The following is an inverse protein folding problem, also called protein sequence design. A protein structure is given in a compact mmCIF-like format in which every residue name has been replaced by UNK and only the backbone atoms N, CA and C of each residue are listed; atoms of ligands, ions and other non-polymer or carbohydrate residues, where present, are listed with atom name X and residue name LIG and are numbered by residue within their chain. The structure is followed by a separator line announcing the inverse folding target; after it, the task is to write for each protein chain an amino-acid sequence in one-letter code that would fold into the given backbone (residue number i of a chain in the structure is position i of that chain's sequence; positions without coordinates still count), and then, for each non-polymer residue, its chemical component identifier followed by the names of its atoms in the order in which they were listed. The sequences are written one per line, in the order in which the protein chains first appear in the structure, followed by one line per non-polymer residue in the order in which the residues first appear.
data_IF_782108328336
#
_entry.id   IF_782108328336
#
_cell.length_a   1.000
_cell.length_b   1.000
_cell.length_c   1.000
_cell.angle_alpha   90.00
_cell.angle_beta   90.00
_cell.angle_gamma   90.00
#
_symmetry.space_group_name_H-M   'P 1'
#
loop_
_entity.id
_entity.type
_entity.pdbx_description
1 polymer ?
#
# COMPACT_ATOMS: atom_id res chain seq x y z
N UNK A 1 -13.92 -6.49 11.91
CA UNK A 1 -13.55 -5.28 11.41
C UNK A 1 -13.12 -4.08 11.85
N UNK A 2 -11.90 -3.44 11.40
CA UNK A 2 -10.75 -2.62 11.67
C UNK A 2 -11.65 -1.37 12.44
N UNK A 3 -11.35 -0.29 13.59
CA UNK A 3 -12.18 0.43 14.16
C UNK A 3 -12.18 1.54 13.11
N UNK A 4 -13.05 2.06 12.77
CA UNK A 4 -13.28 3.16 11.09
C UNK A 4 -12.29 4.21 11.70
N UNK A 5 -12.27 4.93 13.31
CA UNK A 5 -11.11 5.73 13.36
C UNK A 5 -9.55 5.38 12.83
N UNK A 6 -9.72 4.73 13.41
CA UNK A 6 -8.21 3.83 13.57
C UNK A 6 -7.82 4.08 11.83
N UNK A 7 -8.41 3.29 10.97
CA UNK A 7 -8.51 3.70 9.76
C UNK A 7 -8.19 4.85 8.92
N UNK A 8 -8.68 5.93 9.34
CA UNK A 8 -8.99 7.22 9.17
C UNK A 8 -7.13 7.99 9.36
N UNK A 9 -6.99 7.81 10.87
CA UNK A 9 -5.48 8.05 10.94
C UNK A 9 -4.68 7.85 10.08
N UNK A 10 -4.45 6.30 10.00
CA UNK A 10 -3.42 5.78 9.22
C UNK A 10 -3.76 6.79 7.61
N UNK A 11 -4.74 6.77 7.28
CA UNK A 11 -5.14 6.96 6.11
C UNK A 11 -4.60 8.65 5.86
N UNK A 12 -4.82 9.16 7.00
CA UNK A 12 -3.81 10.72 6.86
C UNK A 12 -2.75 11.18 7.14
N UNK A 13 -1.90 10.02 8.43
CA UNK A 13 -0.60 9.89 7.88
C UNK A 13 0.50 9.33 7.05
N UNK A 14 -0.70 8.93 5.92
CA UNK A 14 0.22 7.83 4.91
C UNK A 14 0.00 9.24 3.72
N UNK A 15 -1.04 10.08 3.74
CA UNK A 15 -1.69 10.92 3.06
C UNK A 15 -0.37 11.87 3.40
N UNK A 16 0.50 12.21 3.88
CA UNK A 16 1.31 13.33 4.58
C UNK A 16 2.66 12.89 3.89
N UNK A 17 2.84 11.61 3.82
CA UNK A 17 3.85 11.42 2.87
C UNK A 17 3.78 10.96 1.75
N UNK A 18 3.00 11.33 1.40
CA UNK A 18 2.42 11.13 -0.49
C UNK A 18 1.10 9.68 -0.70
N UNK A 19 1.00 9.05 -0.11
CA UNK A 19 0.42 7.72 -0.20
C UNK A 19 -0.67 8.18 -0.27
N UNK A 20 -2.27 7.79 -1.45
CA UNK A 20 -3.20 7.76 -1.67
C UNK A 20 -4.04 6.65 -0.32
N UNK A 21 -5.15 7.04 -0.28
CA UNK A 21 -6.00 6.29 0.65
C UNK A 21 -6.60 5.36 -0.08
N UNK A 22 -6.58 4.83 -1.68
CA UNK A 22 -7.00 4.18 -2.23
C UNK A 22 -5.62 3.06 -2.58
N UNK A 23 -4.26 3.31 -2.40
CA UNK A 23 -2.95 2.58 -1.73
C UNK A 23 -2.66 2.03 -0.62
N UNK A 24 -3.03 2.89 0.25
CA UNK A 24 -2.92 2.75 1.87
C UNK A 24 -4.05 1.28 2.25
N UNK A 25 -5.22 1.72 2.03
CA UNK A 25 -6.49 0.68 2.31
C UNK A 25 -6.08 -0.88 2.36
N UNK A 26 -6.03 -1.50 1.14
CA UNK A 26 -5.82 -2.44 0.41
C UNK A 26 -4.63 -3.14 0.94
N UNK A 27 -3.23 -2.34 1.38
CA UNK A 27 -2.41 -2.79 2.39
C UNK A 27 -2.47 -2.97 3.49
N UNK A 28 -3.21 -2.01 4.43
CA UNK A 28 -3.64 -1.54 5.60
C UNK A 28 -4.36 -3.17 6.14
N UNK A 29 -5.18 -3.43 4.89
CA UNK A 29 -6.09 -4.56 5.04
C UNK A 29 -5.36 -5.85 5.21
N UNK A 30 -4.56 -6.07 4.70
CA UNK A 30 -3.90 -7.02 4.13
C UNK A 30 -2.81 -7.30 5.87
N UNK A 31 -2.00 -5.98 5.83
CA UNK A 31 -1.84 -6.08 6.93
C UNK A 31 -2.47 -6.63 7.97
N UNK A 32 -3.41 -5.99 8.51
CA UNK A 32 -4.26 -6.79 9.87
C UNK A 32 -4.48 -8.31 9.25
N UNK A 33 -4.78 -8.63 8.51
CA UNK A 33 -5.08 -9.96 8.49
C UNK A 33 -3.88 -10.80 8.35
N UNK A 34 -2.35 -10.06 7.81
CA UNK A 34 -1.40 -11.36 8.64
C UNK A 34 -1.10 -11.23 10.42
N UNK A 35 -1.80 -10.39 10.42
CA UNK A 35 -1.24 -9.66 12.13
C UNK A 35 -2.35 -9.88 13.26
N UNK A 36 -3.56 -10.55 12.38
CA UNK A 36 -4.58 -10.67 13.46
C UNK A 36 -5.36 -10.13 13.94
N UNK A 37 -5.53 -8.92 13.26
CA UNK A 37 -6.32 -7.54 13.56
C UNK A 37 -5.67 -6.90 14.51
N UNK A 38 -4.05 -6.93 14.58
CA UNK A 38 -3.89 -6.10 15.74
C UNK A 38 -3.07 -5.28 15.52
N UNK A 39 -3.40 -4.06 15.85
CA UNK A 39 -3.13 -2.51 15.68
C UNK A 39 -2.12 -1.97 16.45
N UNK A 40 -1.85 -3.08 17.56
CA UNK A 40 -0.52 -2.56 18.14
C UNK A 40 0.57 -2.72 17.22
N UNK A 41 1.14 -3.93 16.60
CA UNK A 41 1.72 -3.83 15.82
C UNK A 41 1.96 -2.59 14.71
N UNK A 42 1.32 -2.06 14.19
CA UNK A 42 0.81 -1.32 12.81
C UNK A 42 1.24 -0.08 13.68
N UNK A 43 0.68 0.64 14.51
CA UNK A 43 0.60 1.53 15.10
C UNK A 43 2.18 1.87 15.99
N UNK A 44 2.69 0.79 16.09
CA UNK A 44 4.42 0.93 16.73
C UNK A 44 5.29 1.35 15.41
N UNK A 45 6.42 2.28 16.00
CA UNK A 45 7.21 3.06 15.29
C UNK A 45 6.70 3.98 14.47
N UNK A 46 5.87 4.48 14.56
CA UNK A 46 5.10 5.59 13.28
C UNK A 46 4.71 5.19 12.47
N UNK A 47 3.86 4.39 12.46
CA UNK A 47 3.29 3.09 11.30
C UNK A 47 4.61 2.89 10.27
N UNK A 48 5.90 2.58 10.42
CA UNK A 48 6.85 2.00 9.98
C UNK A 48 6.38 0.75 9.11
N UNK A 49 5.38 -0.51 9.86
CA UNK A 49 5.46 -1.79 8.92
C UNK A 49 4.04 -1.43 8.26
N UNK A 50 3.31 -0.14 7.88
CA UNK A 50 2.70 0.36 6.96
C UNK A 50 3.48 0.67 6.14
N UNK A 51 4.42 1.45 6.11
CA UNK A 51 5.30 2.33 5.02
C UNK A 51 6.07 1.05 4.13
N UNK A 52 6.73 0.14 4.91
CA UNK A 52 7.52 -0.86 4.46
C UNK A 52 6.34 -1.64 3.29
N UNK A 53 5.69 -2.08 3.67
CA UNK A 53 4.16 -2.67 3.30
C UNK A 53 4.30 -1.64 1.46
N UNK A 54 3.68 -0.28 1.90
CA UNK A 54 3.25 0.13 0.67
C UNK A 54 5.05 0.32 0.09
N UNK A 55 5.98 0.58 0.09
CA UNK A 55 6.73 0.50 -0.36
C UNK A 55 7.25 -1.23 -1.27
N UNK A 56 7.50 -2.22 -0.59
CA UNK A 56 6.89 -3.45 -1.21
C UNK A 56 6.02 -3.83 -2.16
N UNK A 57 4.68 -3.36 -2.16
CA UNK A 57 3.87 -3.31 -3.07
C UNK A 57 3.90 -2.70 -4.25
N UNK A 58 4.91 -1.10 -4.38
CA UNK A 58 5.25 -0.13 -5.21
C UNK A 58 6.13 -0.73 -6.32
N UNK A 59 7.23 -1.89 -5.20
CA UNK A 59 8.01 -2.02 -6.17
C UNK A 59 7.71 -3.17 -6.86
N UNK A 60 7.02 -4.12 -6.36
CA UNK A 60 6.18 -5.24 -7.09
C UNK A 60 5.25 -4.42 -8.15
N UNK A 61 4.48 -3.63 -8.04
CA UNK A 61 4.01 -2.96 -9.16
C UNK A 61 5.12 -2.32 -10.12
N UNK A 62 6.02 -1.91 -10.09
CA UNK A 62 6.92 -1.43 -10.71
C UNK A 62 7.73 -2.59 -11.61
N UNK A 63 7.88 -3.84 -10.92
CA UNK A 63 8.71 -5.54 -11.82
C UNK A 63 7.75 -5.97 -12.11
N UNK A 64 6.57 -5.91 -12.26
CA UNK A 64 5.43 -6.39 -12.92
C UNK A 64 4.92 -5.55 -14.45
N UNK A 65 5.96 -4.78 -14.98
CA UNK A 65 5.49 -4.01 -16.71
C UNK A 65 6.19 -5.34 -17.42
N UNK A 66 5.48 -5.63 -17.79
CA UNK A 66 6.13 -6.13 -19.14
C UNK A 66 6.47 -5.33 -19.92
N UNK A 67 8.04 -4.92 -20.47
CA UNK A 67 8.21 -4.77 -21.01
C UNK A 67 6.89 -4.26 -22.38
N UNK A 68 6.84 -2.86 -22.77
CA UNK A 68 6.01 -3.00 -23.66
C UNK A 68 6.68 -2.26 -25.16
N UNK A 69 7.43 -3.42 -25.29
CA UNK A 69 8.51 -3.49 -26.43
C UNK A 69 7.03 -4.40 -27.46
N UNK A 70 7.21 -3.83 -28.94
CA UNK A 70 6.20 -4.41 -29.83
C UNK A 70 4.25 -3.97 -29.95
N UNK A 71 3.93 -3.39 -29.58
CA UNK A 71 2.51 -2.64 -30.03
C UNK A 71 2.80 -1.80 -31.51
N UNK A 72 3.98 -1.12 -31.70
CA UNK A 72 4.31 -0.32 -32.97
C UNK A 72 5.12 -0.94 -33.63
N UNK A 73 4.50 -1.70 -34.81
CA UNK A 73 5.05 -1.93 -36.14
C UNK A 73 3.80 -2.26 -36.54
N UNK A 74 3.06 -0.88 -37.37
CA UNK A 74 3.89 0.01 -38.26
C UNK A 74 2.84 -0.88 -39.32
N UNK A 75 2.00 -0.10 -39.47
CA UNK A 75 0.89 -0.95 -41.40
C UNK A 75 2.02 0.10 -42.30
N UNK A 76 2.98 -0.67 -42.98
CA UNK A 76 3.24 -0.18 -43.82
C UNK A 76 3.55 -1.97 -44.98
#
# INVERSE_FOLDING_TARGET
MPPKRKVTVACKAMKSIGFPESEVKPVLTQLLESSDYNWGYIENDEYRALIEALLQKKQEQEKVSPIKIFSSFGNL
#
